data_IF_087436822882
#
_entry.id   IF_087436822882
#
_cell.length_a   1.000
_cell.length_b   1.000
_cell.length_c   1.000
_cell.angle_alpha   90.00
_cell.angle_beta   90.00
_cell.angle_gamma   90.00
#
_symmetry.space_group_name_H-M   'P 1'
#
loop_
_entity.id
_entity.type
_entity.pdbx_description
1 polymer ?
#
# COMPACT_ATOMS: atom_id res chain seq x y z
N UNK A 1 14.19 -6.44 21.69
CA UNK A 1 15.24 -6.77 21.03
C UNK A 1 14.53 -6.90 19.32
N UNK A 2 15.24 -6.03 18.64
CA UNK A 2 14.79 -6.11 16.89
C UNK A 2 15.53 -6.22 16.33
N UNK A 3 15.34 -6.81 15.11
CA UNK A 3 15.72 -6.66 13.86
C UNK A 3 15.40 -6.53 12.74
N UNK A 4 15.86 -5.37 12.31
CA UNK A 4 15.89 -3.99 10.79
C UNK A 4 16.46 -4.84 9.57
N UNK A 5 16.37 -5.05 8.60
CA UNK A 5 16.71 -5.38 7.28
C UNK A 5 16.12 -4.61 5.95
N UNK A 6 16.58 -3.76 5.78
CA UNK A 6 16.28 -3.14 3.93
C UNK A 6 17.48 -3.02 3.04
N UNK A 7 16.96 -4.09 2.14
CA UNK A 7 17.40 -4.27 0.96
C UNK A 7 17.14 -4.09 -0.22
N UNK A 8 17.82 -3.57 -1.29
CA UNK A 8 17.53 -2.75 -2.80
C UNK A 8 18.06 -3.37 -3.78
N UNK A 9 17.47 -3.43 -4.81
CA UNK A 9 17.63 -3.82 -6.20
C UNK A 9 17.89 -3.21 -6.96
N UNK A 10 18.18 -2.92 -8.14
CA UNK A 10 18.56 -1.93 -9.51
C UNK A 10 18.94 -2.95 -10.59
N UNK A 11 17.67 -2.76 -11.08
CA UNK A 11 18.09 -3.97 -12.73
C UNK A 11 18.12 -2.63 -13.95
N UNK A 12 19.24 -2.09 -14.48
CA UNK A 12 19.14 -1.36 -15.65
C UNK A 12 18.52 -2.23 -16.76
N UNK A 13 17.58 -1.61 -17.51
CA UNK A 13 17.03 -1.72 -18.90
C UNK A 13 17.28 -0.74 -20.12
N UNK A 14 17.73 -1.55 -20.88
CA UNK A 14 18.52 -0.76 -22.00
C UNK A 14 19.40 0.63 -21.68
N UNK A 15 19.18 1.80 -22.22
CA UNK A 15 19.94 2.84 -21.13
C UNK A 15 19.56 3.47 -20.53
N UNK A 16 17.87 3.93 -19.92
CA UNK A 16 17.50 4.62 -19.67
C UNK A 16 16.59 3.97 -18.66
N UNK A 17 16.18 2.81 -18.49
CA UNK A 17 15.16 2.35 -17.93
C UNK A 17 15.67 1.47 -16.80
N UNK A 18 15.02 1.49 -15.81
CA UNK A 18 15.30 1.26 -14.37
C UNK A 18 14.11 -0.07 -14.17
N UNK A 19 14.50 -0.85 -13.39
CA UNK A 19 13.51 -2.05 -12.51
C UNK A 19 13.97 -1.76 -11.46
N UNK A 20 13.62 -1.19 -10.78
CA UNK A 20 13.93 -0.98 -8.46
C UNK A 20 13.01 -1.63 -7.83
N UNK A 21 13.38 -2.36 -6.70
CA UNK A 21 13.07 -3.43 -6.04
C UNK A 21 13.70 -3.35 -4.74
N UNK A 22 12.37 -3.27 -3.47
CA UNK A 22 12.96 -2.74 -2.36
C UNK A 22 12.28 -3.57 -1.29
N UNK A 23 12.54 -4.52 -0.73
CA UNK A 23 12.11 -4.90 0.41
C UNK A 23 12.85 -4.81 2.23
N UNK A 24 11.68 -4.14 2.86
CA UNK A 24 12.02 -3.79 4.47
C UNK A 24 11.06 -4.89 4.87
N UNK A 25 11.73 -5.34 6.29
CA UNK A 25 11.46 -6.00 7.27
C UNK A 25 11.75 -5.43 8.88
N UNK A 26 10.91 -5.77 9.56
CA UNK A 26 11.20 -5.40 11.00
C UNK A 26 9.94 -6.55 12.10
N UNK A 27 11.46 -7.06 13.23
CA UNK A 27 11.00 -7.52 14.12
C UNK A 27 10.98 -7.09 15.38
N UNK A 28 10.73 -6.90 16.46
CA UNK A 28 10.43 -6.43 17.49
C UNK A 28 10.15 -7.65 18.83
N UNK A 29 10.61 -7.84 19.82
CA UNK A 29 10.08 -9.49 20.61
C UNK A 29 11.12 -8.98 21.86
N UNK A 30 10.43 -9.13 22.63
CA UNK A 30 11.18 -9.51 24.26
C UNK A 30 10.04 -8.86 25.06
N UNK A 31 9.97 -8.26 26.44
CA UNK A 31 9.09 -7.88 27.35
C UNK A 31 8.63 -6.65 26.97
N UNK A 32 9.83 -5.71 26.02
CA UNK A 32 9.64 -4.56 25.39
C UNK A 32 9.88 -4.16 24.76
N UNK A 33 8.63 -4.71 23.57
CA UNK A 33 9.20 -4.79 22.17
C UNK A 33 8.89 -3.13 21.26
N UNK A 34 9.75 -2.89 20.41
CA UNK A 34 9.33 -1.31 19.66
C UNK A 34 8.29 -2.29 18.18
N UNK A 35 7.89 -0.94 17.83
CA UNK A 35 6.82 -0.79 16.81
C UNK A 35 7.75 -0.21 15.19
N UNK A 36 7.41 -1.03 14.58
CA UNK A 36 7.88 -0.16 13.09
C UNK A 36 6.52 0.52 11.96
N UNK A 37 6.61 1.68 11.84
CA UNK A 37 5.97 2.49 11.51
C UNK A 37 5.91 2.56 10.30
N UNK A 38 4.77 2.48 8.62
CA UNK A 38 5.15 2.87 7.78
C UNK A 38 3.81 3.12 6.81
N UNK A 39 4.14 3.75 6.04
CA UNK A 39 2.65 4.50 5.10
C UNK A 39 3.18 5.33 4.07
N UNK A 40 2.50 5.91 3.15
CA UNK A 40 2.87 7.27 2.44
C UNK A 40 3.31 6.69 1.25
N UNK A 41 3.07 7.52 0.25
CA UNK A 41 4.09 7.97 -0.93
C UNK A 41 5.59 6.87 -1.16
N UNK A 42 6.29 7.05 -0.30
CA UNK A 42 7.47 6.28 -0.24
C UNK A 42 7.15 5.14 -0.04
N UNK A 43 6.56 4.23 0.44
CA UNK A 43 6.81 2.99 0.98
C UNK A 43 5.34 2.31 0.26
N UNK A 44 4.12 2.73 0.93
CA UNK A 44 2.80 2.64 0.09
C UNK A 44 2.00 3.21 -0.17
N UNK A 45 2.11 3.71 -1.52
CA UNK A 45 1.22 4.69 -1.96
C UNK A 45 0.13 3.91 -2.54
N UNK A 46 -1.16 5.33 -2.26
CA UNK A 46 -2.54 5.05 -2.30
C UNK A 46 -3.12 4.56 -0.51
N UNK A 47 -1.94 4.63 0.18
CA UNK A 47 -1.91 4.10 1.68
C UNK A 47 -1.97 5.63 2.57
N UNK A 48 -2.28 5.98 3.78
CA UNK A 48 -2.18 6.96 4.51
C UNK A 48 -0.36 6.89 5.09
N UNK A 49 -0.05 7.94 5.54
CA UNK A 49 1.34 8.07 5.98
C UNK A 49 1.47 7.66 7.50
N UNK A 50 2.23 6.61 7.86
CA UNK A 50 2.18 5.41 8.84
C UNK A 50 1.04 4.97 9.29
N UNK A 51 -0.24 4.65 8.07
CA UNK A 51 -1.32 4.11 8.46
C UNK A 51 -1.03 2.76 8.97
N UNK A 52 0.62 1.83 8.53
CA UNK A 52 0.77 0.72 8.82
C UNK A 52 1.86 0.52 10.60
N UNK A 53 0.97 0.09 11.40
CA UNK A 53 1.76 -0.49 12.62
C UNK A 53 1.81 -1.66 13.43
N UNK A 54 2.96 -1.85 13.62
CA UNK A 54 3.45 -3.25 13.37
C UNK A 54 4.74 -3.67 14.61
N UNK A 55 4.53 -4.86 15.50
CA UNK A 55 5.93 -5.72 16.27
C UNK A 55 6.97 -6.88 14.97
N UNK A 56 5.70 -7.07 14.06
CA UNK A 56 6.29 -7.63 12.95
C UNK A 56 5.67 -7.15 11.92
N UNK A 57 6.55 -6.79 10.93
CA UNK A 57 5.85 -5.43 9.99
C UNK A 57 6.77 -5.70 8.84
N UNK A 58 6.74 -5.22 7.61
CA UNK A 58 7.53 -5.29 6.27
C UNK A 58 6.79 -4.65 4.62
N UNK A 59 7.40 -4.21 4.19
CA UNK A 59 6.93 -4.31 2.84
C UNK A 59 7.71 -4.47 1.83
N UNK A 60 7.05 -4.62 0.59
CA UNK A 60 7.96 -5.05 -0.54
C UNK A 60 6.93 -3.62 -1.82
N UNK A 61 8.15 -3.17 -2.50
CA UNK A 61 7.97 -2.43 -3.45
C UNK A 61 9.36 -2.72 -4.79
N UNK A 62 8.25 -2.90 -5.96
CA UNK A 62 8.43 -3.03 -7.17
C UNK A 62 8.09 -1.52 -8.01
N UNK A 63 9.06 -0.94 -8.46
CA UNK A 63 9.05 -0.26 -9.51
C UNK A 63 9.90 -0.04 -11.00
N UNK A 64 9.11 0.10 -12.26
CA UNK A 64 8.98 0.28 -13.63
C UNK A 64 9.61 1.90 -13.90
N UNK A 65 11.12 2.01 -14.28
CA UNK A 65 11.02 3.43 -14.49
C UNK A 65 11.44 3.64 -15.71
N UNK A 66 11.12 4.27 -16.57
CA UNK A 66 11.12 4.84 -18.04
C UNK A 66 11.45 6.18 -18.30
N UNK A 67 11.65 6.52 -19.40
CA UNK A 67 12.16 8.01 -20.07
C UNK A 67 10.95 8.03 -20.39
N UNK A 68 9.83 9.16 -20.36
CA UNK A 68 9.26 9.57 -21.52
C UNK A 68 9.39 11.03 -22.55
N UNK A 69 10.29 11.88 -21.53
CA UNK A 69 10.86 12.65 -22.02
C UNK A 69 12.60 12.92 -21.03
N UNK A 70 13.82 13.36 -21.95
CA UNK A 70 14.97 12.61 -21.44
C UNK A 70 15.50 14.67 -21.16
N UNK A 71 14.88 15.68 -21.92
CA UNK A 71 14.97 16.77 -21.46
C UNK A 71 14.02 17.57 -21.91
N UNK A 72 13.68 18.84 -21.20
CA UNK A 72 12.58 19.61 -21.91
C UNK A 72 13.26 20.56 -22.22
N UNK A 73 13.47 21.59 -23.43
CA UNK A 73 13.92 22.95 -23.68
C UNK A 73 12.94 23.82 -23.43
N UNK A 74 13.44 24.53 -22.54
CA UNK A 74 12.39 25.71 -22.11
C UNK A 74 12.92 27.28 -22.25
N UNK A 75 12.34 28.34 -22.59
CA UNK A 75 12.41 29.66 -22.61
C UNK A 75 13.72 29.62 -21.07
N UNK A 76 13.41 29.25 -20.32
CA UNK A 76 14.54 29.64 -18.83
C UNK A 76 15.63 28.76 -18.73
N UNK A 77 15.94 27.75 -20.10
CA UNK A 77 16.60 26.74 -19.79
C UNK A 77 16.47 25.32 -19.84
N UNK A 78 17.48 24.37 -19.81
CA UNK A 78 17.09 23.25 -20.22
C UNK A 78 16.68 22.37 -18.59
N UNK A 79 15.40 22.22 -18.40
CA UNK A 79 14.63 21.10 -17.34
C UNK A 79 15.13 19.57 -17.56
N UNK A 80 15.24 19.26 -15.90
CA UNK A 80 15.04 17.95 -16.12
C UNK A 80 14.11 17.06 -16.57
N UNK A 81 14.44 15.66 -17.09
CA UNK A 81 13.90 15.11 -17.69
C UNK A 81 11.97 15.05 -17.22
N UNK A 82 11.07 13.90 -17.83
CA UNK A 82 10.10 13.05 -17.28
C UNK A 82 9.98 11.83 -17.94
N UNK A 83 10.13 11.41 -16.51
CA UNK A 83 9.97 9.55 -16.18
C UNK A 83 8.48 9.27 -15.62
N UNK A 84 8.04 8.43 -16.81
CA UNK A 84 7.00 7.34 -16.52
C UNK A 84 7.23 6.36 -14.89
N UNK A 85 6.89 5.92 -14.08
CA UNK A 85 7.02 4.93 -13.46
C UNK A 85 5.73 4.15 -13.68
N UNK A 86 5.83 2.49 -13.47
CA UNK A 86 4.51 1.58 -13.10
C UNK A 86 4.93 0.81 -12.04
N UNK A 87 4.75 1.09 -10.90
CA UNK A 87 4.74 0.50 -9.44
C UNK A 87 3.56 -0.70 -8.58
N UNK A 88 4.23 -1.21 -7.53
CA UNK A 88 3.76 -2.24 -7.30
C UNK A 88 4.09 -2.02 -5.37
N UNK A 89 3.17 -2.27 -4.51
CA UNK A 89 3.20 -2.04 -3.52
C UNK A 89 2.44 -3.39 -2.71
N UNK A 90 3.28 -3.98 -1.72
CA UNK A 90 2.52 -5.31 -0.70
C UNK A 90 3.47 -4.88 0.64
N UNK A 91 2.58 -4.65 1.33
CA UNK A 91 2.47 -4.59 3.13
C UNK A 91 1.66 -5.12 4.27
N UNK A 92 2.29 -5.61 5.17
CA UNK A 92 1.83 -5.90 6.68
C UNK A 92 2.14 -5.62 7.76
N UNK A 93 1.07 -5.74 9.00
CA UNK A 93 1.83 -5.51 9.94
C UNK A 93 0.83 -6.18 10.89
N UNK A 94 1.74 -7.03 11.97
CA UNK A 94 1.22 -7.65 12.94
C UNK A 94 1.53 -7.05 14.04
N UNK A 95 0.81 -7.19 15.64
CA UNK A 95 0.71 -6.66 16.23
C UNK A 95 1.45 -7.94 17.55
N UNK A 96 2.27 -8.53 18.30
CA UNK A 96 2.91 -9.33 19.11
C UNK A 96 1.19 -9.86 20.15
N UNK A 97 0.87 -11.22 19.91
CA UNK A 97 -0.05 -11.78 20.52
C UNK A 97 -1.78 -11.83 20.11
N UNK A 98 -1.87 -11.07 18.76
CA UNK A 98 -2.58 -10.97 17.65
C UNK A 98 -2.06 -11.66 16.38
N UNK A 99 -3.24 -12.97 16.32
CA UNK A 99 -3.06 -13.48 14.74
C UNK A 99 -2.94 -12.64 14.28
N UNK A 100 -1.85 -12.93 12.86
CA UNK A 100 -1.67 -12.36 11.60
C UNK A 100 -1.61 -13.56 10.66
N UNK A 101 -2.25 -13.34 9.57
CA UNK A 101 -2.11 -14.06 8.28
C UNK A 101 -2.28 -13.25 7.45
N UNK A 102 -1.05 -13.07 6.28
CA UNK A 102 -0.89 -11.80 5.39
C UNK A 102 -1.51 -11.95 4.20
N UNK A 103 -1.56 -13.19 3.95
CA UNK A 103 -2.79 -13.79 2.55
C UNK A 103 -3.39 -15.40 3.06
N UNK A 104 -4.40 -15.33 2.19
CA UNK A 104 -4.95 -17.01 2.10
C UNK A 104 -5.47 -17.30 0.60
N UNK A 105 -5.66 -18.21 0.46
CA UNK A 105 -6.25 -18.92 -0.41
C UNK A 105 -6.93 -20.24 -0.05
N UNK A 106 -7.55 -20.21 1.13
CA UNK A 106 -8.77 -21.30 1.70
C UNK A 106 -9.67 -20.77 1.30
N UNK A 107 -11.23 -21.53 1.34
CA UNK A 107 -12.19 -21.41 1.36
C UNK A 107 -13.05 -21.34 3.08
N UNK A 108 -13.23 -20.13 3.33
CA UNK A 108 -13.93 -19.71 4.58
C UNK A 108 -15.25 -18.97 4.44
N UNK A 109 -16.36 -19.72 5.26
CA UNK A 109 -17.42 -18.43 5.41
C UNK A 109 -16.97 -17.29 6.25
N UNK A 110 -17.43 -16.32 6.01
CA UNK A 110 -16.81 -14.68 6.50
C UNK A 110 -18.55 -14.15 6.35
N UNK A 111 -19.18 -13.48 8.01
CA UNK A 111 -19.41 -12.75 8.31
C UNK A 111 -19.67 -11.07 8.01
N UNK A 112 -20.05 -10.53 7.53
CA UNK A 112 -19.53 -8.74 7.29
C UNK A 112 -20.37 -7.54 8.07
N UNK A 113 -19.27 -7.09 8.24
CA UNK A 113 -20.44 -6.00 9.47
C UNK A 113 -20.60 -5.47 8.30
N UNK A 114 -21.92 -5.00 8.33
CA UNK A 114 -22.70 -3.89 7.51
C UNK A 114 -23.00 -2.51 7.56
N UNK A 115 -22.95 -2.12 8.67
CA UNK A 115 -23.27 -0.86 9.76
C UNK A 115 -23.05 -0.85 10.98
N UNK A 116 -23.31 -0.38 11.39
CA UNK A 116 -23.51 0.18 13.03
C UNK A 116 -24.79 0.70 13.44
N UNK A 117 -25.57 0.08 14.39
CA UNK A 117 -26.96 1.06 14.85
C UNK A 117 -27.30 1.14 16.80
N UNK A 118 -27.30 2.07 17.19
CA UNK A 118 -27.73 2.33 18.36
C UNK A 118 -28.77 1.83 18.99
N UNK A 119 -28.15 1.25 19.90
CA UNK A 119 -29.13 0.28 21.04
C UNK A 119 -30.85 1.73 21.54
N UNK A 120 -31.61 1.93 21.38
CA UNK A 120 -32.25 2.78 21.81
C UNK A 120 -32.56 2.78 23.55
N UNK A 121 -32.06 1.47 23.85
CA UNK A 121 -32.22 1.47 25.34
C UNK A 121 -30.45 1.70 26.07
N UNK A 122 -30.11 1.27 25.80
CA UNK A 122 -28.79 1.11 26.36
C UNK A 122 -28.03 2.20 25.68
N UNK A 123 -27.98 2.41 24.77
CA UNK A 123 -27.20 3.69 24.44
C UNK A 123 -25.70 3.28 23.28
N UNK A 124 -26.05 1.98 23.52
CA UNK A 124 -24.16 1.65 23.22
C UNK A 124 -24.56 1.30 21.47
N UNK A 125 -23.55 1.58 20.89
CA UNK A 125 -23.37 1.36 19.55
C UNK A 125 -23.33 -0.28 19.22
N UNK A 126 -23.92 -1.08 18.44
CA UNK A 126 -23.75 -2.36 18.00
C UNK A 126 -23.71 -2.52 16.46
N UNK A 127 -22.31 -3.56 15.98
CA UNK A 127 -22.46 -3.67 14.69
C UNK A 127 -23.71 -4.69 14.50
N UNK A 128 -24.19 -4.11 12.93
CA UNK A 128 -25.23 -4.91 12.18
C UNK A 128 -24.27 -5.80 11.20
N UNK A 129 -24.79 -7.17 11.08
CA UNK A 129 -24.45 -8.71 10.38
C UNK A 129 -24.70 -8.53 9.40
N UNK A 130 -24.24 -8.61 7.98
CA UNK A 130 -24.50 -8.91 6.92
C UNK A 130 -24.63 -10.51 6.90
N UNK A 131 -25.11 -10.85 5.40
CA UNK A 131 -25.40 -12.18 5.19
C UNK A 131 -23.80 -13.10 5.28
N UNK A 132 -23.96 -14.15 6.45
CA UNK A 132 -22.51 -14.97 6.02
C UNK A 132 -22.14 -15.21 4.45
N UNK A 133 -21.20 -15.15 4.03
CA UNK A 133 -20.91 -15.59 2.38
C UNK A 133 -19.67 -16.39 2.58
N UNK A 134 -19.85 -17.42 1.73
CA UNK A 134 -18.24 -17.76 1.68
C UNK A 134 -17.29 -17.54 0.03
N UNK A 135 -15.89 -17.18 1.09
CA UNK A 135 -14.79 -16.83 -0.04
C UNK A 135 -13.75 -17.95 -0.56
N UNK A 136 -14.07 -17.68 -1.32
CA UNK A 136 -12.55 -18.29 -2.12
C UNK A 136 -11.48 -17.87 -2.74
N UNK A 137 -10.70 -18.46 -3.04
CA UNK A 137 -9.67 -17.67 -3.70
C UNK A 137 -8.26 -16.82 -3.42
N UNK A 138 -7.74 -16.45 -3.70
CA UNK A 138 -6.44 -15.75 -3.37
C UNK A 138 -7.29 -14.24 -2.29
N UNK A 139 -6.35 -13.99 -1.77
CA UNK A 139 -6.72 -12.75 -0.82
C UNK A 139 -5.81 -12.78 0.00
N UNK A 140 -5.48 -10.98 0.15
CA UNK A 140 -4.38 -11.06 1.37
C UNK A 140 -5.74 -10.63 2.61
N UNK A 141 -5.46 -10.58 3.42
CA UNK A 141 -6.12 -10.94 4.86
C UNK A 141 -5.83 -9.54 6.00
N UNK A 142 -4.70 -9.39 6.39
CA UNK A 142 -3.72 -7.91 7.19
C UNK A 142 -3.00 -8.03 6.24
N UNK A 143 -2.86 -8.65 4.78
CA UNK A 143 -1.82 -8.08 4.03
C UNK A 143 -2.63 -6.33 3.36
N UNK A 144 -1.88 -5.71 2.63
CA UNK A 144 -2.05 -4.69 1.77
C UNK A 144 -1.12 -4.16 0.48
N UNK A 145 -1.76 -4.03 -0.52
CA UNK A 145 -1.27 -3.91 -1.62
C UNK A 145 -1.89 -2.60 -2.77
N UNK A 146 -1.17 -2.35 -3.20
CA UNK A 146 -1.63 -1.32 -4.28
C UNK A 146 -0.44 -1.21 -5.67
N UNK A 147 -1.28 -0.64 -6.73
CA UNK A 147 -0.44 -0.65 -7.88
C UNK A 147 -0.59 0.64 -8.69
N UNK A 148 -0.28 0.79 -9.67
CA UNK A 148 -0.41 2.26 -10.38
C UNK A 148 0.67 2.65 -11.08
N UNK A 149 0.21 3.66 -11.53
CA UNK A 149 0.93 4.89 -12.81
C UNK A 149 1.87 5.84 -12.14
N UNK A 150 2.91 6.47 -12.02
CA UNK A 150 3.47 7.85 -11.90
C UNK A 150 3.95 8.49 -12.86
N UNK A 151 4.00 10.14 -12.60
CA UNK A 151 4.92 10.55 -13.32
C UNK A 151 5.90 11.59 -12.61
N UNK A 152 7.33 11.16 -12.97
CA UNK A 152 8.24 11.98 -12.14
C UNK A 152 9.19 12.83 -12.71
N UNK A 153 9.25 13.96 -12.15
CA UNK A 153 10.29 15.22 -12.95
C UNK A 153 10.76 15.90 -12.09
N UNK A 154 12.05 16.95 -12.37
CA UNK A 154 12.85 17.44 -11.48
C UNK A 154 12.35 19.00 -11.47
N UNK A 155 12.38 19.18 -10.14
CA UNK A 155 12.21 20.68 -10.24
C UNK A 155 13.10 21.31 -8.93
N UNK A 156 14.24 22.51 -9.45
CA UNK A 156 14.90 22.77 -8.30
C UNK A 156 16.03 21.95 -7.81
N UNK A 157 16.22 21.12 -8.90
CA UNK A 157 17.06 19.82 -8.35
C UNK A 157 15.97 18.56 -6.78
N UNK A 158 15.08 18.77 -7.17
CA UNK A 158 14.28 17.92 -6.07
C UNK A 158 13.15 17.22 -7.08
N UNK A 159 13.27 16.06 -6.76
CA UNK A 159 12.49 14.50 -7.90
C UNK A 159 10.66 14.92 -7.06
N UNK A 160 10.15 15.30 -7.99
CA UNK A 160 8.89 15.73 -7.61
C UNK A 160 7.75 14.55 -8.76
N UNK A 161 6.93 14.18 -7.77
CA UNK A 161 6.36 13.18 -7.88
C UNK A 161 4.53 12.95 -7.99
N UNK A 162 4.06 12.41 -9.44
CA UNK A 162 2.47 12.62 -9.29
C UNK A 162 2.16 10.83 -9.29
N UNK A 163 1.87 10.33 -8.68
CA UNK A 163 1.08 9.13 -8.65
C UNK A 163 -0.62 8.84 -8.24
N UNK A 164 -0.87 7.77 -9.61
CA UNK A 164 -2.12 7.58 -9.72
C UNK A 164 -2.25 6.19 -9.21
N UNK A 165 -2.61 5.71 -7.92
CA UNK A 165 -2.36 4.42 -7.03
C UNK A 165 -3.90 3.63 -7.03
N UNK A 166 -4.10 2.54 -6.89
CA UNK A 166 -5.32 1.51 -7.04
C UNK A 166 -4.70 0.60 -6.02
N UNK A 167 -5.75 0.78 -4.90
CA UNK A 167 -5.64 -0.62 -3.76
C UNK A 167 -5.76 -1.77 -4.11
N UNK A 168 -5.45 -2.69 -3.70
CA UNK A 168 -5.73 -4.02 -3.99
C UNK A 168 -5.69 -5.03 -3.02
N UNK A 169 -6.86 -6.13 -2.80
CA UNK A 169 -6.51 -7.62 -1.74
C UNK A 169 -6.57 -8.59 -2.76
N UNK A 170 -6.29 -8.09 -4.35
CA UNK A 170 -6.67 -9.42 -5.22
C UNK A 170 -7.95 -10.43 -4.85
N UNK A 171 -8.93 -9.74 -4.41
CA UNK A 171 -10.26 -10.57 -4.52
C UNK A 171 -10.97 -9.46 -4.76
N UNK A 172 -11.89 -9.31 -5.37
CA UNK A 172 -13.11 -8.50 -4.96
C UNK A 172 -14.23 -8.73 -4.45
N UNK A 173 -14.91 -9.75 -4.38
CA UNK A 173 -15.59 -10.50 -3.45
C UNK A 173 -15.35 -10.59 -1.95
N UNK A 174 -13.84 -10.24 -1.62
CA UNK A 174 -13.06 -10.24 -0.27
C UNK A 174 -13.33 -8.59 0.56
N UNK A 175 -13.03 -8.00 -0.94
CA UNK A 175 -12.91 -6.13 -0.26
C UNK A 175 -14.39 -6.11 -0.47
N UNK A 176 -15.73 -6.28 -0.91
CA UNK A 176 -16.90 -6.02 -0.91
C UNK A 176 -17.26 -6.16 0.66
N UNK A 177 -16.90 -7.65 0.84
CA UNK A 177 -16.72 -7.86 2.60
C UNK A 177 -16.29 -7.20 3.58
N UNK A 178 -14.79 -7.03 3.56
CA UNK A 178 -13.87 -6.74 4.38
C UNK A 178 -14.66 -4.74 4.53
N UNK A 179 -14.74 -4.55 3.30
CA UNK A 179 -14.76 -2.78 3.48
C UNK A 179 -16.64 -2.38 2.68
N UNK A 180 -17.46 -3.90 3.62
CA UNK A 180 -18.67 -3.23 3.25
C UNK A 180 -19.37 -1.86 3.36
N UNK A 181 -18.69 -1.71 5.12
CA UNK A 181 -19.20 -0.40 5.52
C UNK A 181 -18.91 0.76 4.73
N UNK A 182 -18.11 0.64 3.96
CA UNK A 182 -16.80 1.50 3.24
C UNK A 182 -17.28 1.71 1.79
N UNK A 183 -18.08 0.99 1.44
CA UNK A 183 -19.04 1.13 -0.32
C UNK A 183 -18.38 -0.19 -0.65
N UNK A 184 -17.49 -1.05 -0.41
CA UNK A 184 -16.68 -2.48 -0.97
C UNK A 184 -15.79 -2.24 -1.97
N UNK A 185 -15.44 -2.94 -2.66
CA UNK A 185 -14.41 -3.25 -3.60
C UNK A 185 -14.78 -1.57 -4.90
N UNK A 186 -15.94 -1.62 -4.93
CA UNK A 186 -15.93 0.15 -6.07
C UNK A 186 -15.21 0.81 -5.21
N UNK A 187 -15.95 1.33 -3.88
CA UNK A 187 -14.84 2.77 -3.22
C UNK A 187 -13.21 2.20 -2.83
N UNK A 188 -13.12 0.91 -2.21
CA UNK A 188 -11.78 0.48 -1.83
C UNK A 188 -11.23 0.67 -2.87
N UNK A 189 -11.34 0.31 -4.03
CA UNK A 189 -10.79 0.32 -5.74
C UNK A 189 -10.47 2.16 -5.98
N UNK A 190 -11.34 2.70 -5.38
CA UNK A 190 -11.02 3.91 -6.51
C UNK A 190 -9.58 4.51 -6.52
N UNK A 191 -9.13 5.60 -7.89
CA UNK A 191 -7.78 5.71 -8.09
C UNK A 191 -7.65 6.69 -6.85
N UNK A 192 -6.77 6.98 -6.23
CA UNK A 192 -6.00 7.83 -5.50
C UNK A 192 -5.30 8.25 -6.41
N UNK A 193 -4.79 10.04 -6.14
CA UNK A 193 -3.87 10.82 -6.40
C UNK A 193 -2.99 11.24 -5.56
N UNK A 194 -1.36 11.19 -5.45
CA UNK A 194 -0.78 11.68 -4.68
C UNK A 194 0.27 12.39 -5.13
N UNK A 195 0.19 13.54 -4.98
CA UNK A 195 1.20 14.19 -4.97
C UNK A 195 2.76 14.30 -3.60
N UNK A 196 3.65 14.04 -4.12
CA UNK A 196 4.90 13.91 -3.17
C UNK A 196 6.34 14.79 -3.85
N UNK A 197 7.09 15.10 -2.75
CA UNK A 197 8.59 15.91 -3.01
C UNK A 197 9.31 14.90 -2.55
N UNK A 198 10.46 14.32 -2.91
CA UNK A 198 11.19 13.08 -2.46
C UNK A 198 12.17 11.88 -3.26
N UNK A 199 13.04 12.07 -2.64
CA UNK A 199 13.60 11.21 -3.34
C UNK A 199 13.24 9.81 -3.14
N UNK A 200 13.00 8.83 -4.35
CA UNK A 200 12.79 7.79 -4.43
C UNK A 200 13.88 6.82 -3.50
N UNK A 201 13.28 5.61 -3.10
CA UNK A 201 14.06 4.94 -2.54
C UNK A 201 15.71 4.40 -3.26
#
# INVERSE_FOLDING_TARGET
QTIDADGRYYYRIGETGLLALRGRWFKSFGDFPDFYYFGGNGEMRGYEYLEFIGHNAGHFNAELRFPLIEAMLTPIGVLGGIRGTFFFNLGGAGLNGQPFKLFSNTDEEFTPIIGFRQDPLTLNVEAVEGSTTAVSGFRLVNGRASYGIGVETFVIGFPVHFDWSWRTLFNKEWEDLVYATQGGSTNFRRPRFGFWIGYDF
#
